data_IF_878258586824
#
_entry.id   IF_878258586824
#
_cell.length_a   1.000
_cell.length_b   1.000
_cell.length_c   1.000
_cell.angle_alpha   90.00
_cell.angle_beta   90.00
_cell.angle_gamma   90.00
#
_symmetry.space_group_name_H-M   'P 1'
#
loop_
_entity.id
_entity.type
_entity.pdbx_description
1 polymer ?
#
# COMPACT_ATOMS: atom_id res chain seq x y z
N UNK A 1 -4.99 -38.49 -6.66
CA UNK A 1 -4.83 -37.12 -7.37
C UNK A 1 -3.85 -36.30 -6.66
N UNK A 2 -2.84 -36.19 -7.50
CA UNK A 2 -1.82 -35.09 -7.05
C UNK A 2 -2.21 -33.85 -6.47
N UNK A 3 -1.83 -33.66 -5.68
CA UNK A 3 -1.72 -32.06 -4.47
C UNK A 3 -1.79 -30.83 -5.32
N UNK A 4 -2.48 -29.92 -5.43
CA UNK A 4 -1.97 -28.38 -6.28
C UNK A 4 -0.77 -27.99 -5.69
N UNK A 5 0.36 -27.48 -6.38
CA UNK A 5 1.46 -26.94 -5.95
C UNK A 5 1.45 -25.47 -5.14
N UNK A 6 1.74 -25.16 -4.02
CA UNK A 6 1.51 -24.39 -3.26
C UNK A 6 1.73 -22.90 -3.63
N UNK A 7 2.19 -22.63 -5.00
CA UNK A 7 2.31 -21.81 -6.28
C UNK A 7 1.09 -20.94 -6.86
N UNK A 8 0.29 -22.83 -6.98
CA UNK A 8 -0.99 -22.43 -7.52
C UNK A 8 -2.36 -21.97 -6.79
N UNK A 9 -2.27 -22.34 -5.05
CA UNK A 9 -2.81 -21.67 -4.40
C UNK A 9 -2.71 -20.37 -4.14
N UNK A 10 -1.70 -19.54 -4.49
CA UNK A 10 -1.07 -18.10 -3.99
C UNK A 10 -1.55 -17.64 -5.21
N UNK A 11 -1.64 -17.97 -6.20
CA UNK A 11 -1.97 -17.54 -7.80
C UNK A 11 -3.45 -17.41 -8.23
N UNK A 12 -3.99 -18.28 -7.52
CA UNK A 12 -5.67 -18.32 -7.48
C UNK A 12 -6.25 -17.92 -6.56
N UNK A 13 -5.54 -17.55 -5.70
CA UNK A 13 -6.19 -16.58 -4.37
C UNK A 13 -6.43 -15.18 -4.63
N UNK A 14 -4.48 -14.95 -5.42
CA UNK A 14 -4.19 -13.44 -5.32
C UNK A 14 -5.18 -12.86 -6.91
N UNK A 15 -5.71 -13.73 -7.45
CA UNK A 15 -6.92 -13.59 -8.32
C UNK A 15 -8.24 -13.35 -8.00
N UNK A 16 -8.18 -14.19 -6.65
CA UNK A 16 -9.29 -13.90 -6.13
C UNK A 16 -9.45 -12.95 -4.95
N UNK A 17 -8.88 -12.44 -4.59
CA UNK A 17 -8.42 -10.87 -4.22
C UNK A 17 -8.12 -9.24 -4.92
N UNK A 18 -8.10 -9.98 -6.31
CA UNK A 18 -8.00 -9.13 -7.79
C UNK A 18 -9.53 -8.68 -8.04
N UNK A 19 -10.25 -10.15 -8.30
CA UNK A 19 -11.85 -9.87 -8.60
C UNK A 19 -12.61 -9.42 -7.67
N UNK A 20 -12.82 -9.26 -6.51
CA UNK A 20 -13.10 -8.57 -5.41
C UNK A 20 -13.22 -7.30 -5.68
N UNK A 21 -14.60 -7.09 -6.57
CA UNK A 21 -15.30 -5.50 -6.33
C UNK A 21 -14.97 -5.38 -4.65
N UNK A 22 -14.88 -3.54 -4.36
CA UNK A 22 -14.86 -2.91 -3.35
C UNK A 22 -15.20 -3.98 -2.17
N UNK A 23 -14.39 -4.37 -1.36
CA UNK A 23 -14.74 -4.79 0.03
C UNK A 23 -15.20 -3.88 0.51
N UNK A 24 -16.49 -3.73 0.15
CA UNK A 24 -17.91 -2.84 0.88
C UNK A 24 -17.92 -3.66 2.17
N UNK A 25 -16.90 -4.37 2.77
CA UNK A 25 -16.88 -4.98 4.28
C UNK A 25 -16.92 -3.41 4.71
N UNK A 26 -18.45 -2.53 4.68
CA UNK A 26 -18.95 -1.34 5.43
C UNK A 26 -18.10 -1.66 6.90
N UNK A 27 -17.23 -0.54 6.84
CA UNK A 27 -16.35 -0.79 8.26
C UNK A 27 -17.31 -0.82 9.54
N UNK A 28 -17.45 -1.44 10.36
CA UNK A 28 -18.40 -1.99 11.44
C UNK A 28 -18.07 -0.78 12.39
N UNK A 29 -18.39 0.76 11.85
CA UNK A 29 -18.13 1.86 12.48
C UNK A 29 -19.11 2.17 13.51
N UNK A 30 -19.14 2.05 14.77
CA UNK A 30 -20.70 2.46 15.19
C UNK A 30 -20.63 4.05 14.33
N UNK A 31 -22.18 4.17 14.45
CA UNK A 31 -22.95 5.35 13.82
C UNK A 31 -22.28 6.76 14.66
N UNK A 32 -21.96 8.09 13.95
CA UNK A 32 -21.17 8.99 14.73
C UNK A 32 -19.78 8.99 15.22
N UNK A 33 -19.00 7.65 14.67
CA UNK A 33 -17.94 7.64 15.04
C UNK A 33 -16.74 7.93 13.98
N UNK A 34 -15.41 7.80 14.10
CA UNK A 34 -14.28 7.26 13.21
C UNK A 34 -13.28 6.92 13.51
N UNK A 35 -12.35 6.81 12.44
CA UNK A 35 -10.93 6.37 13.13
C UNK A 35 -9.84 7.51 13.86
N UNK A 36 -9.55 7.64 15.00
CA UNK A 36 -8.70 8.66 15.65
C UNK A 36 -7.46 8.48 15.03
N UNK A 37 -6.84 9.24 13.61
CA UNK A 37 -5.62 8.87 13.06
C UNK A 37 -4.52 10.04 13.77
N UNK A 38 -5.08 10.43 15.23
CA UNK A 38 -3.60 11.00 15.52
C UNK A 38 -2.35 10.21 16.25
N UNK A 39 -1.48 10.39 15.57
CA UNK A 39 -0.24 8.88 16.51
C UNK A 39 -0.71 7.76 15.28
N UNK A 40 -1.66 7.58 14.49
CA UNK A 40 -1.71 6.33 13.73
C UNK A 40 -0.38 6.38 12.60
N UNK A 41 0.53 5.94 13.43
CA UNK A 41 1.88 5.57 12.60
C UNK A 41 1.31 4.37 10.73
N UNK A 42 0.88 3.89 11.04
CA UNK A 42 0.41 3.15 9.87
C UNK A 42 -0.23 3.86 8.80
N UNK A 43 -1.41 4.30 9.09
CA UNK A 43 -2.17 5.57 8.54
C UNK A 43 -1.05 6.68 7.71
N UNK A 44 -0.26 7.03 8.95
CA UNK A 44 0.60 8.38 8.48
C UNK A 44 1.84 7.66 7.02
N UNK A 45 2.00 6.49 7.38
CA UNK A 45 2.98 6.06 6.68
C UNK A 45 2.28 5.65 4.69
N UNK A 46 0.98 4.78 5.10
CA UNK A 46 0.59 4.74 3.81
C UNK A 46 0.29 6.33 2.94
N UNK A 47 -0.20 7.34 3.74
CA UNK A 47 -0.29 8.54 3.22
C UNK A 47 0.96 9.44 2.58
N UNK A 48 2.00 8.83 3.41
CA UNK A 48 3.72 9.01 2.66
C UNK A 48 3.88 8.32 1.28
N UNK A 49 3.81 7.67 1.59
CA UNK A 49 3.66 6.48 -0.09
C UNK A 49 2.56 7.22 -1.33
N UNK A 50 1.68 7.32 -0.96
CA UNK A 50 0.77 7.30 -1.65
C UNK A 50 1.51 9.17 -2.39
N UNK A 51 1.32 9.70 -1.34
CA UNK A 51 2.02 11.02 -1.85
C UNK A 51 3.18 11.41 -2.30
N UNK A 52 4.39 10.41 -2.28
CA UNK A 52 5.43 10.49 -3.15
C UNK A 52 4.73 9.86 -4.39
N UNK A 53 4.39 8.81 -4.63
CA UNK A 53 4.03 8.18 -5.90
C UNK A 53 2.82 9.35 -6.56
N UNK A 54 1.90 10.10 -5.99
CA UNK A 54 1.23 11.18 -6.59
C UNK A 54 1.68 12.45 -7.48
N UNK A 55 3.46 12.87 -6.15
CA UNK A 55 4.59 13.51 -6.87
C UNK A 55 4.92 12.78 -8.11
N UNK A 56 5.45 11.52 -7.84
CA UNK A 56 5.90 11.53 -9.25
C UNK A 56 5.26 11.42 -10.26
N UNK A 57 3.85 10.85 -10.53
CA UNK A 57 2.75 11.04 -10.98
C UNK A 57 2.62 12.09 -11.85
N UNK A 58 2.65 13.45 -10.85
CA UNK A 58 2.42 14.75 -11.40
C UNK A 58 3.80 15.04 -12.33
N UNK A 59 5.13 15.27 -11.79
CA UNK A 59 6.01 15.53 -12.59
C UNK A 59 6.69 14.81 -13.60
N UNK A 60 6.19 13.46 -13.78
CA UNK A 60 6.26 12.68 -15.01
C UNK A 60 6.43 13.44 -16.48
N UNK A 61 7.34 13.57 -17.16
CA UNK A 61 7.26 14.08 -18.35
C UNK A 61 8.30 13.70 -19.32
N UNK A 62 8.53 13.90 -20.48
CA UNK A 62 9.61 13.10 -21.52
C UNK A 62 11.18 14.35 -21.19
N UNK A 63 10.76 15.44 -20.63
CA UNK A 63 11.78 16.37 -20.25
C UNK A 63 12.21 15.94 -18.94
N UNK A 64 11.45 15.38 -17.79
CA UNK A 64 12.38 14.90 -16.61
C UNK A 64 13.93 14.84 -16.69
N UNK A 65 14.90 14.74 -15.44
CA UNK A 65 16.26 14.50 -15.66
C UNK A 65 15.89 12.85 -15.01
N UNK A 66 17.28 12.12 -15.69
CA UNK A 66 16.81 11.08 -15.00
C UNK A 66 17.34 11.21 -13.89
N UNK A 67 17.95 11.76 -12.95
CA UNK A 67 18.35 11.96 -11.64
C UNK A 67 17.25 12.10 -10.62
N UNK A 68 16.50 13.22 -10.89
CA UNK A 68 15.64 13.31 -10.44
C UNK A 68 14.65 12.38 -10.76
N UNK A 69 14.14 11.47 -11.56
CA UNK A 69 13.04 10.32 -11.44
C UNK A 69 13.68 9.28 -10.65
N UNK A 70 14.95 9.41 -10.72
CA UNK A 70 15.47 8.18 -9.96
C UNK A 70 15.32 8.18 -8.12
N UNK A 71 15.42 9.80 -8.32
CA UNK A 71 15.29 10.11 -6.76
C UNK A 71 14.01 10.40 -6.12
N UNK A 72 12.81 10.39 -7.06
CA UNK A 72 11.72 10.27 -6.76
C UNK A 72 10.96 8.73 -6.21
N UNK A 73 12.11 8.27 -7.56
CA UNK A 73 11.63 6.55 -7.36
C UNK A 73 11.93 5.95 -5.93
N UNK A 74 13.17 6.12 -5.16
CA UNK A 74 14.11 5.78 -3.93
C UNK A 74 13.15 6.66 -3.23
N UNK A 75 12.37 7.64 -2.98
CA UNK A 75 12.00 8.14 -2.03
C UNK A 75 10.33 7.49 -1.66
N UNK A 76 9.67 6.52 -2.90
CA UNK A 76 8.21 6.08 -2.67
C UNK A 76 9.31 4.34 -2.13
N UNK A 77 10.54 3.81 -2.38
CA UNK A 77 11.00 2.76 -1.72
C UNK A 77 11.28 2.88 -0.73
N UNK A 78 11.76 4.09 -0.09
CA UNK A 78 12.28 4.31 1.33
C UNK A 78 10.80 4.34 2.53
N UNK A 79 9.85 5.17 1.90
CA UNK A 79 8.45 5.33 2.68
C UNK A 79 7.93 4.34 2.12
N UNK A 80 8.13 3.19 1.85
CA UNK A 80 7.50 2.07 1.46
C UNK A 80 8.11 0.61 2.65
N UNK A 81 9.18 1.04 2.44
CA UNK A 81 10.19 0.64 3.82
C UNK A 81 10.00 0.85 5.33
N UNK A 82 9.95 2.07 5.36
CA UNK A 82 9.07 2.91 6.25
C UNK A 82 7.91 2.21 7.03
N UNK A 83 6.90 2.24 5.73
CA UNK A 83 5.76 1.81 5.99
C UNK A 83 5.65 -0.19 6.60
N UNK A 84 6.42 -1.00 6.15
CA UNK A 84 6.47 -2.43 6.68
C UNK A 84 7.14 -2.01 8.15
N UNK A 85 7.92 -0.89 8.37
CA UNK A 85 8.76 -1.15 9.69
C UNK A 85 7.43 -0.82 11.00
N UNK A 86 6.86 0.46 10.32
CA UNK A 86 5.84 0.83 10.75
C UNK A 86 4.55 -0.02 11.27
N UNK A 87 4.15 -0.73 10.35
CA UNK A 87 3.01 -1.96 10.23
C UNK A 87 3.40 -3.15 11.29
N UNK A 88 4.84 -3.54 11.14
CA UNK A 88 5.10 -4.69 12.03
C UNK A 88 4.79 -4.59 13.99
N UNK A 89 4.65 -3.52 14.60
CA UNK A 89 4.62 -3.41 15.79
C UNK A 89 2.92 -3.79 16.00
N UNK A 90 1.74 -2.75 15.17
CA UNK A 90 0.45 -2.90 15.10
C UNK A 90 -0.28 -3.88 14.30
N UNK A 91 0.49 -4.70 13.66
CA UNK A 91 0.13 -6.38 13.17
C UNK A 91 -0.12 -7.04 14.48
N UNK A 92 1.02 -7.33 15.40
CA UNK A 92 1.39 -7.99 16.44
C UNK A 92 0.44 -7.85 17.95
N UNK A 93 -0.19 -6.60 17.73
CA UNK A 93 -1.80 -6.46 18.72
C UNK A 93 -2.56 -6.98 17.97
N UNK A 94 -2.89 -7.43 16.95
CA UNK A 94 -4.27 -7.90 16.48
C UNK A 94 -4.13 -9.22 16.61
N UNK A 95 -5.94 -9.99 16.89
CA UNK A 95 -5.95 -11.57 16.45
C UNK A 95 -4.54 -12.65 15.91
N UNK A 96 -4.56 -13.42 15.95
CA UNK A 96 -3.92 -14.51 15.02
C UNK A 96 -4.97 -14.38 13.33
N UNK A 97 -5.87 -14.36 13.35
CA UNK A 97 -6.49 -14.51 11.77
C UNK A 97 -7.07 -12.97 11.30
N UNK A 98 -6.81 -12.31 12.03
CA UNK A 98 -6.35 -10.61 11.60
C UNK A 98 -5.14 -10.82 11.33
N UNK A 99 -4.02 -10.61 12.04
CA UNK A 99 -2.52 -11.05 11.61
C UNK A 99 -2.47 -11.59 10.23
N UNK A 100 -2.61 -12.83 9.36
CA UNK A 100 -2.80 -13.17 9.12
C UNK A 100 -3.45 -12.65 7.56
N UNK A 101 -4.46 -12.09 7.92
CA UNK A 101 -5.50 -11.74 6.29
C UNK A 101 -4.34 -10.02 6.10
N UNK A 102 -3.62 -9.38 7.13
CA UNK A 102 -3.15 -8.28 7.03
C UNK A 102 -1.87 -8.65 6.15
N UNK A 103 -1.36 -9.82 6.60
CA UNK A 103 0.15 -10.48 5.80
C UNK A 103 -0.15 -10.55 4.45
N UNK A 104 -1.06 -10.90 4.30
CA UNK A 104 -1.83 -11.58 2.65
C UNK A 104 -1.77 -10.09 1.92
N UNK A 105 -2.02 -8.93 2.27
CA UNK A 105 -2.53 -7.67 1.49
C UNK A 105 -0.66 -7.37 1.61
N UNK A 106 -0.10 -7.39 2.48
CA UNK A 106 1.59 -6.75 2.70
C UNK A 106 2.26 -7.69 1.31
N UNK A 107 2.32 -9.01 1.38
CA UNK A 107 2.88 -9.45 0.01
C UNK A 107 2.63 -8.75 -1.10
N UNK A 108 1.18 -8.20 -1.12
CA UNK A 108 1.75 -7.28 -2.59
C UNK A 108 2.12 -6.27 -2.89
N UNK A 109 2.06 -5.39 -1.45
CA UNK A 109 3.27 -4.30 -1.26
C UNK A 109 4.56 -4.62 -1.79
N UNK A 110 5.42 -5.84 -0.84
CA UNK A 110 6.57 -6.55 -0.99
C UNK A 110 6.65 -7.06 -1.94
N UNK A 111 5.96 -7.33 -3.24
CA UNK A 111 5.72 -7.72 -4.46
C UNK A 111 5.99 -6.56 -5.69
N UNK A 112 5.47 -5.82 -5.31
CA UNK A 112 5.68 -4.07 -5.69
C UNK A 112 6.53 -3.36 -5.62
N UNK A 113 7.70 -3.83 -4.58
CA UNK A 113 8.25 -2.90 -3.77
C UNK A 113 9.75 -4.03 -4.66
N UNK A 114 9.61 -5.19 -5.10
CA UNK A 114 10.78 -6.16 -5.76
C UNK A 114 10.59 -5.94 -6.87
N UNK A 115 9.45 -5.67 -7.75
CA UNK A 115 9.50 -4.68 -9.31
C UNK A 115 9.82 -3.45 -9.15
N UNK A 116 9.52 -2.98 -8.85
CA UNK A 116 10.06 -1.15 -8.35
C UNK A 116 11.68 -1.33 -8.04
N UNK A 117 12.56 -2.07 -7.15
CA UNK A 117 13.64 -1.91 -7.40
C UNK A 117 14.45 -3.19 -8.49
N UNK A 118 13.94 -4.08 -9.49
CA UNK A 118 14.35 -4.67 -10.09
C UNK A 118 14.45 -3.58 -11.58
N UNK A 119 13.11 -2.56 -11.82
CA UNK A 119 13.29 -1.80 -12.67
C UNK A 119 13.83 -0.70 -12.72
N UNK A 120 14.04 -0.44 -11.44
CA UNK A 120 15.41 0.18 -11.11
C UNK A 120 17.67 0.16 -11.19
N UNK A 121 16.80 -0.92 -11.15
CA UNK A 121 18.34 -1.51 -10.97
C UNK A 121 18.38 -1.61 -12.55
N UNK A 122 17.59 -2.31 -13.36
CA UNK A 122 17.85 -2.43 -15.20
C UNK A 122 17.99 -0.44 -15.56
N UNK A 123 17.20 0.89 -14.70
CA UNK A 123 17.42 2.01 -15.47
C UNK A 123 18.37 2.75 -15.03
N UNK A 124 19.68 1.87 -14.32
CA UNK A 124 21.08 2.23 -13.77
C UNK A 124 22.00 1.53 -14.23
N UNK A 125 21.52 0.82 -15.48
CA UNK A 125 23.27 0.14 -16.02
C UNK A 125 23.28 1.61 -17.13
N UNK A 126 24.60 1.23 -17.22
CA UNK A 126 25.38 2.34 -18.01
C UNK A 126 25.35 2.71 -19.35
N UNK A 127 24.40 0.98 -20.21
CA UNK A 127 24.43 1.19 -21.93
C UNK A 127 22.97 1.05 -21.74
N UNK A 128 22.02 1.76 -20.60
CA UNK A 128 20.70 1.18 -21.28
C UNK A 128 20.21 2.57 -22.60
N UNK A 129 19.60 1.99 -23.60
CA UNK A 129 19.13 2.39 -24.98
C UNK A 129 18.08 3.55 -24.54
N UNK A 130 17.95 4.79 -24.89
CA UNK A 130 17.10 6.04 -24.32
C UNK A 130 15.47 5.26 -24.11
N UNK A 131 15.23 4.57 -25.76
CA UNK A 131 13.90 4.02 -26.03
C UNK A 131 13.43 2.95 -24.51
N UNK A 132 14.86 1.69 -24.41
CA UNK A 132 14.25 1.06 -22.88
C UNK A 132 14.31 1.89 -21.99
N UNK A 133 15.34 3.12 -21.71
CA UNK A 133 14.95 4.09 -20.44
C UNK A 133 13.77 4.54 -20.27
N UNK A 134 12.82 4.66 -21.34
CA UNK A 134 11.90 5.43 -21.53
C UNK A 134 10.69 4.57 -21.45
N UNK A 135 10.85 3.25 -21.72
CA UNK A 135 10.17 2.24 -21.75
C UNK A 135 9.68 1.46 -19.94
N UNK A 136 11.23 1.67 -19.15
CA UNK A 136 11.42 1.47 -17.85
C UNK A 136 10.49 2.44 -17.16
N UNK A 137 10.59 3.42 -17.43
CA UNK A 137 9.99 4.46 -16.69
C UNK A 137 8.55 4.34 -16.30
N UNK A 138 7.90 3.99 -17.75
CA UNK A 138 6.49 4.26 -17.98
C UNK A 138 6.04 2.38 -17.23
N UNK A 139 7.02 1.91 -17.12
CA UNK A 139 6.45 0.65 -16.35
C UNK A 139 6.89 0.44 -14.82
N UNK A 140 7.72 1.20 -14.62
CA UNK A 140 7.99 2.09 -12.61
C UNK A 140 6.57 2.98 -12.82
N UNK A 141 6.03 3.57 -13.27
CA UNK A 141 4.56 4.42 -13.01
C UNK A 141 3.95 3.54 -12.89
N UNK A 142 3.62 2.36 -13.73
CA UNK A 142 2.44 1.27 -13.82
C UNK A 142 2.83 0.90 -12.49
N UNK A 143 4.04 0.07 -11.94
CA UNK A 143 4.31 -0.49 -10.69
C UNK A 143 3.96 0.68 -9.60
N UNK A 144 4.33 1.82 -9.47
CA UNK A 144 3.68 2.79 -8.83
C UNK A 144 2.39 2.94 -8.81
N UNK A 145 1.39 3.34 -9.73
CA UNK A 145 0.01 3.14 -9.65
C UNK A 145 -1.03 2.10 -9.27
N UNK A 146 -0.16 0.93 -9.13
CA UNK A 146 -0.65 -0.69 -8.82
C UNK A 146 -0.17 -0.55 -7.26
N UNK A 147 1.08 -0.04 -7.01
CA UNK A 147 1.79 0.17 -5.24
C UNK A 147 0.18 1.28 -4.41
N UNK A 148 0.08 1.85 -5.30
CA UNK A 148 -0.87 3.14 -4.62
C UNK A 148 -2.34 2.01 -4.03
N UNK A 149 -2.74 1.77 -4.95
CA UNK A 149 -4.14 1.20 -5.11
C UNK A 149 -3.36 -0.05 -3.61
N UNK A 150 -2.54 -0.81 -3.60
CA UNK A 150 -2.41 -1.49 -2.58
C UNK A 150 -2.36 -0.97 -1.56
N UNK A 151 -1.65 -0.18 -1.32
CA UNK A 151 -1.28 0.66 0.33
C UNK A 151 -2.68 0.94 0.82
N UNK A 152 -3.60 1.71 -0.48
CA UNK A 152 -5.93 1.85 0.08
C UNK A 152 -5.59 0.62 0.91
N UNK A 153 -5.48 -0.35 0.04
CA UNK A 153 -6.57 -1.76 0.32
C UNK A 153 -5.84 -1.72 1.59
N UNK A 154 -4.67 -1.97 2.10
CA UNK A 154 -3.61 -2.38 2.94
C UNK A 154 -4.18 -1.41 4.41
N UNK A 155 -4.64 -0.32 4.20
CA UNK A 155 -5.23 0.18 4.98
C UNK A 155 -6.31 0.32 5.37
N UNK A 156 -6.57 -0.50 4.64
CA UNK A 156 -8.61 -0.79 4.63
C UNK A 156 -8.78 -2.43 5.50
N UNK A 157 -7.53 -3.11 4.97
CA UNK A 157 -7.79 -4.45 6.09
C UNK A 157 -7.47 -4.22 7.24
N UNK A 158 -6.10 -2.94 7.23
CA UNK A 158 -5.51 -3.15 8.72
C UNK A 158 -6.62 -2.31 9.84
N UNK A 159 -7.14 -1.43 8.96
CA UNK A 159 -8.42 -0.80 9.89
C UNK A 159 -9.95 -1.84 10.59
N UNK A 160 -9.93 -2.48 9.23
CA UNK A 160 -11.29 -3.62 9.58
C UNK A 160 -10.67 -4.71 10.34
N UNK A 161 -9.08 -5.24 10.68
CA UNK A 161 -8.87 -6.08 11.14
C UNK A 161 -8.23 -5.55 12.56
N UNK A 162 -8.36 -3.99 12.76
CA UNK A 162 -8.67 -3.36 14.44
C UNK A 162 -9.96 -3.29 14.76
N UNK A 163 -10.54 -2.86 14.16
CA UNK A 163 -12.31 -3.00 14.53
C UNK A 163 -12.60 -4.43 14.91
N UNK A 164 -12.48 -5.87 14.40
CA UNK A 164 -12.66 -6.49 14.78
C UNK A 164 -11.80 -7.58 15.90
N UNK A 165 -10.68 -7.28 16.10
CA UNK A 165 -9.71 -7.28 16.83
C UNK A 165 -9.81 -6.45 18.22
N UNK A 166 -11.21 -5.38 18.16
CA UNK A 166 -10.76 -4.58 19.26
C UNK A 166 -10.20 -3.66 19.87
N UNK A 167 -9.01 -3.47 18.94
CA UNK A 167 -7.85 -2.58 19.10
C UNK A 167 -7.65 -1.14 18.19
N UNK A 168 -9.55 -1.17 17.77
CA UNK A 168 -9.40 0.31 16.53
C UNK A 168 -9.89 1.51 17.86
N UNK A 169 -8.85 2.70 17.39
CA UNK A 169 -9.26 3.99 18.22
C UNK A 169 -10.16 4.61 17.42
N UNK A 170 -11.15 5.19 18.07
CA UNK A 170 -12.38 5.99 17.15
C UNK A 170 -12.54 6.99 18.16
N UNK A 171 -13.21 8.12 17.38
CA UNK A 171 -13.11 9.34 18.21
C UNK A 171 -14.60 9.72 17.66
N UNK A 172 -15.64 10.68 18.61
CA UNK A 172 -16.92 10.81 17.97
C UNK A 172 -16.49 11.91 16.74
N UNK A 173 -17.52 11.69 15.81
CA UNK A 173 -17.24 12.87 14.61
C UNK A 173 -17.75 13.98 15.18
N UNK A 174 -17.33 15.65 15.11
CA UNK A 174 -17.43 16.36 15.39
C UNK A 174 -19.41 17.55 14.98
N UNK A 175 -19.97 16.91 13.98
CA UNK A 175 -21.00 17.22 14.17
C UNK A 175 -22.03 16.89 14.88
N UNK A 176 -21.96 15.73 15.80
CA UNK A 176 -22.30 15.11 16.90
C UNK A 176 -22.23 16.37 18.28
N UNK A 177 -21.03 16.03 17.99
CA UNK A 177 -21.20 17.77 19.13
C UNK A 177 -21.77 18.91 19.59
N UNK A 178 -22.02 19.14 18.27
CA UNK A 178 -22.94 20.54 17.88
C UNK A 178 -24.27 20.49 18.37
N UNK A 179 -24.85 18.96 19.06
CA UNK A 179 -26.40 18.78 19.73
C UNK A 179 -26.23 18.83 20.86
N UNK A 180 -25.45 19.33 21.85
CA UNK A 180 -25.35 18.83 23.23
C UNK A 180 -25.24 20.49 23.92
N UNK A 181 -25.76 21.32 23.28
CA UNK A 181 -25.90 22.67 24.00
C UNK A 181 -27.08 23.54 24.33
#
# INVERSE_FOLDING_TARGET
LPLPALSTVRAQHINSLSKKQPLDEEKNIPSGYEFDRRGDRVHEAVFRVIGAITNLSKEFHTTMTNGHFSECVKIIMDHLRNLFNESMQYISILTASDQQEVKLVETLLESDLRNLSEAMKKILEENISKEDYEALRREVLKISHRLAFNCKQFSETVDSARIRSGVAKLQLIDAFLAHEV
#
